data_IF_875297734993
#
_entry.id   IF_875297734993
#
_cell.length_a   1.000
_cell.length_b   1.000
_cell.length_c   1.000
_cell.angle_alpha   90.00
_cell.angle_beta   90.00
_cell.angle_gamma   90.00
#
_symmetry.space_group_name_H-M   'P 1'
#
loop_
_entity.id
_entity.type
_entity.pdbx_description
1 polymer ?
#
# COMPACT_ATOMS: atom_id res chain seq x y z
N UNK A 1 3.33 33.87 -37.21
CA UNK A 1 2.05 33.32 -37.85
C UNK A 1 3.00 32.18 -38.49
N UNK A 2 3.26 30.86 -38.47
CA UNK A 2 3.54 30.09 -39.17
C UNK A 2 3.98 28.31 -37.87
N UNK A 3 3.17 27.35 -38.12
CA UNK A 3 3.18 26.22 -37.89
C UNK A 3 3.77 26.02 -36.43
N UNK A 4 2.67 25.98 -35.71
CA UNK A 4 2.74 25.05 -34.44
C UNK A 4 2.62 23.34 -35.01
N UNK A 5 3.02 22.61 -34.91
CA UNK A 5 3.10 20.72 -34.89
C UNK A 5 2.11 20.42 -33.88
N UNK A 6 1.03 20.03 -34.83
CA UNK A 6 -0.21 19.45 -34.28
C UNK A 6 0.19 17.83 -34.49
N UNK A 7 1.52 17.43 -33.32
CA UNK A 7 0.94 15.79 -33.60
C UNK A 7 1.09 15.66 -31.91
N UNK A 8 -0.18 15.37 -31.89
CA UNK A 8 -0.43 14.59 -30.30
C UNK A 8 -0.64 13.43 -31.14
N UNK A 9 0.59 12.47 -30.72
CA UNK A 9 0.87 11.37 -30.71
C UNK A 9 -0.08 10.44 -30.18
N UNK A 10 -1.15 9.89 -30.54
CA UNK A 10 -2.18 8.89 -29.66
C UNK A 10 -1.14 8.38 -28.70
N UNK A 11 -1.31 8.36 -27.48
CA UNK A 11 -0.58 7.12 -26.61
C UNK A 11 -1.73 6.03 -26.93
N UNK A 12 -1.09 5.30 -27.83
CA UNK A 12 -1.75 3.74 -27.74
C UNK A 12 -1.57 3.58 -25.97
N UNK A 13 -3.11 3.26 -25.44
CA UNK A 13 -2.99 2.89 -24.08
C UNK A 13 -2.35 1.60 -24.06
N UNK A 14 -1.29 1.74 -23.84
CA UNK A 14 -0.44 0.13 -23.36
C UNK A 14 -1.46 -0.49 -22.72
N UNK A 15 -1.95 -1.51 -22.85
CA UNK A 15 -2.88 -2.41 -22.83
C UNK A 15 -2.40 -3.98 -21.81
N UNK A 16 -1.77 -2.91 -20.33
CA UNK A 16 -1.52 -3.86 -19.21
C UNK A 16 -2.57 -4.99 -19.26
N UNK A 17 -1.77 -6.55 -19.31
CA UNK A 17 -2.50 -7.77 -18.92
C UNK A 17 -2.50 -8.00 -17.56
N UNK A 18 -3.33 -8.06 -16.56
CA UNK A 18 -3.46 -7.97 -15.13
C UNK A 18 -3.76 -9.61 -14.83
N UNK A 19 -3.00 -10.69 -14.44
CA UNK A 19 -3.40 -12.08 -14.06
C UNK A 19 -3.54 -12.41 -12.29
N UNK A 20 -4.24 -12.62 -12.16
CA UNK A 20 -4.74 -12.68 -10.64
C UNK A 20 -4.34 -13.95 -10.33
N UNK A 21 -3.51 -13.99 -9.26
CA UNK A 21 -2.44 -15.33 -8.30
C UNK A 21 -3.46 -15.74 -7.27
N UNK A 22 -3.91 -16.88 -7.21
CA UNK A 22 -4.77 -17.45 -5.63
C UNK A 22 -3.70 -17.67 -5.06
N UNK A 23 -2.31 -18.02 -5.32
CA UNK A 23 -1.23 -18.53 -4.70
C UNK A 23 0.34 -18.30 -5.34
N UNK A 24 1.05 -17.88 -4.19
CA UNK A 24 2.21 -17.89 -5.11
C UNK A 24 3.04 -19.67 -5.20
N UNK A 25 3.86 -19.48 -6.27
CA UNK A 25 4.27 -20.62 -6.37
C UNK A 25 5.51 -21.20 -5.22
N UNK A 26 5.09 -22.36 -4.92
CA UNK A 26 6.49 -22.47 -3.67
C UNK A 26 7.45 -22.92 -4.16
N UNK A 27 8.09 -23.25 -5.56
CA UNK A 27 9.03 -23.48 -5.92
C UNK A 27 10.01 -21.95 -6.01
N UNK A 28 9.09 -21.08 -5.98
CA UNK A 28 9.62 -19.29 -6.03
C UNK A 28 9.82 -19.30 -4.67
N UNK A 29 9.02 -19.40 -3.64
CA UNK A 29 9.88 -19.02 -2.52
C UNK A 29 10.65 -19.79 -1.88
N UNK A 30 10.51 -21.26 -2.55
CA UNK A 30 11.90 -21.55 -2.37
C UNK A 30 13.58 -20.86 -2.51
N UNK A 31 13.08 -21.05 -3.87
CA UNK A 31 14.35 -19.77 -4.87
C UNK A 31 14.89 -18.14 -4.00
N UNK A 32 13.46 -18.07 -3.03
CA UNK A 32 13.67 -16.60 -2.26
C UNK A 32 14.24 -17.15 -0.93
N UNK A 33 14.06 -18.42 -0.57
CA UNK A 33 14.56 -18.45 0.49
C UNK A 33 15.82 -19.09 0.49
N UNK A 34 16.45 -20.34 -0.30
CA UNK A 34 18.03 -20.03 -0.60
C UNK A 34 18.54 -19.51 -0.89
N UNK A 35 18.43 -18.35 -1.72
CA UNK A 35 19.14 -17.00 -1.83
C UNK A 35 19.39 -16.15 -0.25
N UNK A 36 17.94 -15.99 0.23
CA UNK A 36 18.57 -15.56 1.71
C UNK A 36 18.98 -16.20 2.70
N UNK A 37 18.93 -17.34 2.60
CA UNK A 37 20.28 -18.25 3.22
C UNK A 37 21.60 -18.43 3.13
N UNK A 38 22.43 -18.18 1.72
CA UNK A 38 23.23 -17.80 1.20
C UNK A 38 23.59 -16.07 1.43
N UNK A 39 22.79 -15.47 0.97
CA UNK A 39 23.15 -14.09 1.67
C UNK A 39 23.56 -13.44 3.13
N UNK A 40 22.57 -14.52 3.62
CA UNK A 40 23.45 -14.54 5.31
C UNK A 40 24.28 -14.95 5.60
N UNK A 41 24.80 -16.25 5.13
CA UNK A 41 26.20 -16.75 5.36
C UNK A 41 26.88 -15.83 5.00
N UNK A 42 26.77 -15.18 3.60
CA UNK A 42 27.57 -14.11 2.75
C UNK A 42 28.00 -12.89 3.82
N UNK A 43 26.91 -12.09 4.74
CA UNK A 43 26.90 -11.49 5.38
C UNK A 43 27.69 -11.36 6.71
N UNK A 44 27.19 -12.68 7.45
CA UNK A 44 28.39 -13.41 8.57
C UNK A 44 29.72 -13.33 7.93
N UNK A 45 30.38 -14.06 7.01
CA UNK A 45 31.38 -14.36 6.63
C UNK A 45 32.43 -13.06 6.33
N UNK A 46 31.85 -12.35 5.29
CA UNK A 46 32.27 -11.49 4.37
C UNK A 46 31.71 -10.07 4.64
N UNK A 47 31.05 -9.81 5.63
CA UNK A 47 30.25 -8.34 5.53
C UNK A 47 30.89 -7.09 4.08
N UNK A 48 31.82 -7.03 4.56
CA UNK A 48 32.72 -5.53 3.72
C UNK A 48 32.66 -6.34 2.52
N UNK A 49 32.66 -7.21 1.72
CA UNK A 49 31.84 -7.01 0.39
C UNK A 49 30.71 -7.09 0.14
N UNK A 50 29.56 -7.24 0.88
CA UNK A 50 28.43 -6.73 0.32
C UNK A 50 28.22 -5.16 0.23
N UNK A 51 27.54 -4.90 -0.95
CA UNK A 51 27.17 -3.43 -1.47
C UNK A 51 25.95 -3.20 -0.73
N UNK A 52 25.67 -1.59 -0.75
CA UNK A 52 24.52 -1.16 -0.33
C UNK A 52 23.23 -1.76 -1.00
N UNK A 53 23.26 -1.56 -2.06
CA UNK A 53 22.10 -2.21 -3.47
C UNK A 53 22.23 -3.50 -2.72
N UNK A 54 23.11 -4.25 -3.12
CA UNK A 54 22.64 -5.99 -2.72
C UNK A 54 22.07 -5.82 -1.38
N UNK A 55 22.19 -5.23 -0.60
CA UNK A 55 21.87 -5.11 0.96
C UNK A 55 20.68 -4.90 0.72
N UNK A 56 19.82 -3.87 0.21
CA UNK A 56 18.47 -3.78 -0.18
C UNK A 56 18.00 -4.70 -0.51
N UNK A 57 18.52 -5.36 -1.41
CA UNK A 57 18.06 -6.25 -2.45
C UNK A 57 18.17 -7.54 -1.52
N UNK A 58 18.85 -7.58 -0.71
CA UNK A 58 18.36 -8.65 0.65
C UNK A 58 17.40 -8.14 1.36
N UNK A 59 16.65 -7.57 1.59
CA UNK A 59 15.96 -7.31 2.73
C UNK A 59 14.69 -7.62 1.72
N UNK A 60 14.14 -6.49 0.21
CA UNK A 60 13.16 -6.30 -0.52
C UNK A 60 13.02 -8.02 -0.94
N UNK A 61 14.17 -9.04 -1.17
CA UNK A 61 13.65 -10.57 -1.42
C UNK A 61 13.35 -11.09 0.06
N UNK A 62 13.67 -10.93 1.21
CA UNK A 62 13.38 -11.16 2.31
C UNK A 62 11.84 -10.77 2.62
N UNK A 63 11.20 -9.70 2.34
CA UNK A 63 10.16 -8.65 2.38
C UNK A 63 9.03 -9.90 1.46
N UNK A 64 9.37 -10.09 0.10
CA UNK A 64 8.76 -10.82 -0.99
C UNK A 64 8.67 -12.44 -0.37
N UNK A 65 9.54 -12.96 0.56
CA UNK A 65 9.61 -14.37 0.87
C UNK A 65 8.43 -14.12 2.05
N UNK A 66 8.31 -13.25 2.78
CA UNK A 66 7.50 -13.12 4.13
C UNK A 66 6.15 -12.70 3.76
N UNK A 67 5.88 -12.16 2.78
CA UNK A 67 4.65 -12.11 2.28
C UNK A 67 4.11 -13.01 1.59
N UNK A 68 4.75 -13.21 0.84
CA UNK A 68 4.48 -14.89 -0.08
C UNK A 68 4.04 -15.67 0.67
N UNK A 69 4.71 -16.09 1.78
CA UNK A 69 4.29 -17.25 2.63
C UNK A 69 2.95 -16.63 3.54
N UNK A 70 2.56 -15.49 3.69
CA UNK A 70 1.09 -14.67 4.41
C UNK A 70 0.47 -15.05 3.36
N UNK A 71 0.54 -14.61 1.78
CA UNK A 71 -0.74 -14.82 0.84
C UNK A 71 -1.17 -16.76 0.94
N UNK A 72 -0.01 -17.07 0.90
CA UNK A 72 0.19 -18.80 0.61
C UNK A 72 -0.71 -19.30 2.25
N UNK A 73 -0.76 -18.96 3.15
CA UNK A 73 -1.20 -19.03 4.76
C UNK A 73 -2.89 -19.25 4.47
N UNK A 74 -3.82 -19.76 4.94
CA UNK A 74 -5.12 -20.33 5.09
C UNK A 74 -5.84 -19.52 6.25
N UNK A 75 -4.83 -19.02 6.75
CA UNK A 75 -5.81 -17.69 7.72
C UNK A 75 -5.54 -16.57 7.42
N UNK A 76 -4.75 -16.43 6.31
CA UNK A 76 -4.37 -14.56 5.73
C UNK A 76 -4.61 -14.39 4.41
N UNK A 77 -4.72 -15.71 3.59
CA UNK A 77 -4.99 -15.56 1.96
C UNK A 77 -5.95 -14.88 1.92
N UNK A 78 -7.18 -15.08 2.86
CA UNK A 78 -7.93 -13.97 2.17
C UNK A 78 -8.23 -12.60 2.32
N UNK A 79 -6.65 -12.61 3.16
CA UNK A 79 -6.58 -10.84 3.40
C UNK A 79 -5.54 -10.06 2.47
N UNK A 80 -5.03 -10.98 1.40
CA UNK A 80 -4.50 -10.42 0.26
C UNK A 80 -4.99 -10.67 -1.38
N UNK A 81 -4.46 -9.65 -2.34
CA UNK A 81 -4.91 -9.96 -3.31
C UNK A 81 -3.27 -9.91 -4.39
N UNK A 82 -3.13 -10.63 -5.02
CA UNK A 82 -2.04 -11.18 -5.70
C UNK A 82 -2.04 -11.23 -7.05
N UNK A 83 -1.43 -9.85 -8.06
CA UNK A 83 -1.52 -10.09 -9.25
C UNK A 83 0.04 -9.99 -10.10
N UNK A 84 -0.08 -10.58 -11.09
CA UNK A 84 0.84 -10.31 -12.47
C UNK A 84 0.20 -9.17 -13.59
N UNK A 85 1.68 -8.25 -13.48
CA UNK A 85 1.57 -7.25 -14.40
C UNK A 85 2.36 -8.21 -15.84
N UNK A 86 1.38 -8.27 -16.71
CA UNK A 86 2.00 -8.73 -18.31
C UNK A 86 2.23 -7.77 -18.88
N UNK A 87 3.26 -7.45 -19.96
CA UNK A 87 3.33 -6.66 -21.34
C UNK A 87 2.31 -7.05 -22.13
N UNK A 88 2.24 -6.50 -23.19
CA UNK A 88 1.64 -6.91 -24.73
C UNK A 88 1.97 -8.26 -25.08
N UNK A 89 3.38 -8.72 -24.88
CA UNK A 89 3.98 -9.85 -25.00
C UNK A 89 3.71 -11.17 -24.40
N UNK A 90 3.44 -10.72 -23.01
CA UNK A 90 2.85 -11.54 -21.90
C UNK A 90 4.14 -12.24 -21.16
N UNK A 91 5.36 -10.96 -21.35
CA UNK A 91 5.91 -11.10 -20.30
C UNK A 91 5.91 -10.71 -18.76
N UNK A 92 6.53 -11.39 -17.65
CA UNK A 92 5.97 -10.76 -16.62
C UNK A 92 7.07 -9.51 -16.31
N UNK A 93 6.21 -8.32 -15.94
CA UNK A 93 6.96 -6.76 -15.71
C UNK A 93 6.74 -6.73 -13.84
N UNK A 94 5.85 -7.11 -13.43
CA UNK A 94 5.65 -6.89 -11.76
C UNK A 94 5.35 -8.04 -11.03
N UNK A 95 5.22 -8.50 -10.07
CA UNK A 95 4.51 -8.73 -9.30
C UNK A 95 3.92 -7.92 -8.01
N UNK A 96 2.64 -7.96 -7.68
CA UNK A 96 2.13 -7.15 -6.70
C UNK A 96 1.15 -7.80 -5.92
N UNK A 97 1.19 -7.74 -4.61
CA UNK A 97 0.96 -8.11 -3.02
C UNK A 97 -0.14 -6.80 -2.90
N UNK A 98 -1.08 -7.05 -2.47
CA UNK A 98 -1.95 -5.62 -1.89
C UNK A 98 -2.93 -6.44 -0.55
N UNK A 99 -2.77 -5.93 0.26
CA UNK A 99 -3.51 -6.07 1.24
C UNK A 99 -4.57 -5.43 1.45
N UNK A 100 -5.87 -6.21 1.88
CA UNK A 100 -7.07 -6.01 1.54
C UNK A 100 -7.89 -5.69 3.32
N UNK A 101 -7.28 -6.07 4.08
CA UNK A 101 -7.73 -6.63 5.44
C UNK A 101 -6.41 -7.15 6.42
N UNK A 102 -6.04 -6.07 6.83
CA UNK A 102 -4.69 -6.04 7.82
C UNK A 102 -5.12 -6.22 9.03
N UNK A 103 -6.74 -6.73 9.58
CA UNK A 103 -7.11 -6.84 10.96
C UNK A 103 -6.16 -8.10 11.52
N UNK A 104 -6.54 -9.06 11.15
CA UNK A 104 -5.35 -10.56 11.74
C UNK A 104 -4.13 -10.28 11.69
N UNK A 105 -3.71 -9.68 10.79
CA UNK A 105 -2.45 -9.84 11.35
C UNK A 105 -1.69 -8.74 12.25
N UNK A 106 -2.45 -7.59 12.11
CA UNK A 106 -2.42 -6.38 13.49
C UNK A 106 -2.45 -6.91 14.31
N UNK A 107 -3.79 -7.31 14.94
CA UNK A 107 -4.04 -8.19 15.83
C UNK A 107 -2.78 -9.02 16.49
N UNK A 108 -2.41 -10.54 15.40
CA UNK A 108 -1.65 -11.03 15.68
C UNK A 108 0.03 -10.53 16.43
N UNK A 109 0.30 -9.14 15.61
CA UNK A 109 1.03 -8.57 16.04
C UNK A 109 1.07 -7.69 17.19
N UNK A 110 0.10 -7.59 17.64
CA UNK A 110 -0.21 -6.85 19.21
C UNK A 110 -0.13 -7.87 19.82
N UNK A 111 -0.43 -9.06 20.19
CA UNK A 111 -0.63 -10.42 20.89
C UNK A 111 1.06 -10.17 21.60
N UNK A 112 2.51 -10.00 20.80
CA UNK A 112 3.19 -9.90 21.56
C UNK A 112 3.88 -8.59 22.20
N UNK A 113 2.50 -7.55 22.58
CA UNK A 113 3.08 -7.11 23.77
C UNK A 113 1.70 -6.67 24.23
N UNK A 114 2.48 -6.03 25.65
CA UNK A 114 1.93 -6.14 26.79
C UNK A 114 0.31 -5.46 26.70
N UNK A 115 0.73 -3.90 25.97
CA UNK A 115 -0.55 -3.05 25.66
C UNK A 115 0.05 -2.05 24.31
N UNK A 116 -0.61 -2.26 23.66
CA UNK A 116 -0.56 -1.27 22.32
C UNK A 116 -1.92 0.22 22.06
N UNK A 117 -1.35 1.57 21.99
CA UNK A 117 -2.11 2.24 22.26
C UNK A 117 -1.71 3.30 20.55
N UNK A 118 -2.99 2.95 19.73
CA UNK A 118 -2.99 3.56 18.35
C UNK A 118 -3.34 4.95 18.89
N UNK A 119 -3.01 5.77 18.54
CA UNK A 119 -3.50 7.19 18.24
C UNK A 119 -3.54 8.27 16.75
N UNK A 120 -4.88 8.87 16.27
CA UNK A 120 -5.02 9.67 15.26
C UNK A 120 -6.02 11.22 15.54
N UNK A 121 -5.65 12.01 14.81
CA UNK A 121 -6.71 13.06 15.14
C UNK A 121 -8.07 12.23 14.24
N UNK A 122 -8.17 11.68 13.17
CA UNK A 122 -9.35 10.87 12.74
C UNK A 122 -9.77 9.24 12.63
N UNK A 123 -9.45 8.93 14.05
CA UNK A 123 -10.12 7.76 14.18
C UNK A 123 -11.56 7.96 14.41
N UNK A 124 -12.43 8.50 13.66
CA UNK A 124 -13.97 8.37 13.26
C UNK A 124 -14.49 7.67 11.54
N UNK A 125 -15.35 6.51 12.02
CA UNK A 125 -16.21 5.96 13.39
C UNK A 125 -15.57 5.35 13.82
N UNK A 126 -15.89 4.97 15.63
CA UNK A 126 -14.85 4.50 16.50
C UNK A 126 -14.91 2.24 15.64
N UNK A 127 -16.44 2.34 15.57
CA UNK A 127 -16.02 0.57 15.60
C UNK A 127 -15.66 0.50 14.10
N UNK A 128 -15.80 1.02 13.33
CA UNK A 128 -14.57 1.12 11.67
C UNK A 128 -13.20 0.74 12.32
N UNK A 129 -12.45 1.23 13.25
CA UNK A 129 -11.44 1.51 13.54
C UNK A 129 -10.86 0.48 14.60
N UNK A 130 -11.49 0.16 15.53
CA UNK A 130 -11.80 -1.08 16.18
C UNK A 130 -11.69 -2.11 15.70
N UNK A 131 -12.37 -2.50 14.47
CA UNK A 131 -12.45 -3.32 13.59
C UNK A 131 -10.89 -3.46 12.96
N UNK A 132 -10.94 -2.17 12.35
CA UNK A 132 -9.96 -2.49 11.14
C UNK A 132 -8.40 -2.54 11.86
N UNK A 133 -7.77 -2.16 13.19
CA UNK A 133 -6.98 -2.12 13.66
C UNK A 133 -6.87 -3.55 14.24
N UNK A 134 -7.85 -4.25 14.20
CA UNK A 134 -7.77 -5.61 15.33
C UNK A 134 -8.28 -5.76 16.16
N UNK A 135 -9.14 -5.03 16.62
CA UNK A 135 -9.50 -4.59 18.20
C UNK A 135 -10.82 -5.58 18.57
N UNK A 136 -10.71 -5.61 20.19
CA UNK A 136 -12.23 -6.17 20.16
C UNK A 136 -12.97 -5.14 21.02
N UNK A 137 -14.21 -4.81 20.64
CA UNK A 137 -15.15 -3.72 20.93
C UNK A 137 -15.25 -3.79 22.19
N UNK A 138 -15.56 -5.16 23.13
CA UNK A 138 -16.02 -5.55 24.32
C UNK A 138 -14.37 -4.97 25.21
N UNK A 139 -13.31 -5.52 24.30
CA UNK A 139 -12.27 -5.69 25.69
C UNK A 139 -11.11 -4.22 25.38
N UNK A 140 -11.64 -3.75 24.35
CA UNK A 140 -10.43 -2.62 23.73
C UNK A 140 -11.26 -0.92 24.29
N UNK A 141 -10.37 -0.70 24.90
CA UNK A 141 -10.80 1.38 25.42
C UNK A 141 -10.57 1.97 24.15
N UNK A 142 -11.63 2.71 23.88
CA UNK A 142 -11.19 4.01 23.31
C UNK A 142 -11.88 5.37 23.93
N UNK A 143 -10.92 6.44 23.95
CA UNK A 143 -10.73 7.66 24.40
C UNK A 143 -10.66 8.61 23.30
N UNK A 144 -11.99 9.60 23.28
CA UNK A 144 -12.14 10.83 22.46
C UNK A 144 -11.75 11.59 23.14
N UNK A 145 -11.30 12.35 22.63
CA UNK A 145 -10.38 14.13 22.56
C UNK A 145 -11.15 14.92 22.31
N UNK A 146 -11.99 15.58 22.60
CA UNK A 146 -12.24 16.57 21.79
C UNK A 146 -11.58 17.52 21.40
N UNK A 147 -11.71 18.41 20.57
CA UNK A 147 -10.63 19.75 19.78
C UNK A 147 -10.67 20.59 20.51
N UNK A 148 -9.46 20.78 21.09
CA UNK A 148 -9.45 21.92 22.09
C UNK A 148 -9.95 23.13 21.30
N UNK A 149 -9.37 23.55 20.08
CA UNK A 149 -9.88 24.59 19.28
C UNK A 149 -11.35 25.22 19.26
N UNK A 150 -11.51 26.53 19.83
CA UNK A 150 -13.15 27.09 19.72
C UNK A 150 -13.56 26.49 18.16
N UNK A 151 -15.33 26.23 18.03
CA UNK A 151 -15.60 26.02 16.87
C UNK A 151 -15.96 27.22 15.83
N UNK A 152 -16.17 28.51 16.57
CA UNK A 152 -16.50 30.00 16.39
C UNK A 152 -15.38 30.32 15.45
N UNK A 153 -13.95 29.75 15.92
CA UNK A 153 -12.77 30.10 15.29
C UNK A 153 -12.64 29.30 13.56
N UNK A 154 -13.78 28.61 13.22
CA UNK A 154 -13.45 27.88 12.02
C UNK A 154 -14.83 28.02 11.28
N UNK A 155 -14.37 28.48 9.95
CA UNK A 155 -15.22 28.93 9.00
C UNK A 155 -15.59 28.17 7.98
N UNK A 156 -16.44 27.29 7.57
CA UNK A 156 -16.56 26.35 6.36
C UNK A 156 -17.24 27.09 4.79
N UNK A 157 -16.91 27.17 3.89
CA UNK A 157 -17.08 27.69 2.61
C UNK A 157 -17.32 26.84 1.78
N UNK A 158 -18.74 26.89 1.28
CA UNK A 158 -19.02 25.62 0.14
C UNK A 158 -19.14 26.79 -1.25
N UNK A 159 -18.04 26.80 -2.23
CA UNK A 159 -18.45 27.03 -3.59
C UNK A 159 -19.21 25.98 -4.43
N UNK A 160 -20.62 25.87 -4.96
CA UNK A 160 -21.22 24.81 -5.68
C UNK A 160 -20.85 24.95 -6.82
N UNK A 161 -19.99 26.15 -7.95
CA UNK A 161 -20.15 26.57 -8.91
C UNK A 161 -18.94 25.98 -9.44
N UNK A 162 -18.14 25.07 -8.54
CA UNK A 162 -16.75 24.33 -9.16
C UNK A 162 -16.78 22.50 -8.83
N UNK A 163 -16.82 22.27 -9.73
CA UNK A 163 -16.46 20.57 -9.68
C UNK A 163 -14.68 20.36 -9.64
N UNK A 164 -14.62 19.17 -8.94
CA UNK A 164 -13.56 18.69 -8.47
C UNK A 164 -13.47 17.16 -9.14
N UNK A 165 -14.80 17.09 -9.34
CA UNK A 165 -14.27 15.57 -10.16
C UNK A 165 -13.60 15.62 -11.15
N UNK A 166 -12.62 14.43 -11.30
CA UNK A 166 -11.17 14.51 -12.15
C UNK A 166 -11.27 14.45 -13.34
N UNK A 167 -12.59 14.01 -14.09
CA UNK A 167 -13.00 14.67 -15.87
C UNK A 167 -13.41 16.01 -15.65
N UNK A 168 -13.49 17.34 -14.60
CA UNK A 168 -14.03 18.28 -14.69
C UNK A 168 -12.44 18.99 -14.02
N UNK A 169 -11.39 18.65 -13.71
CA UNK A 169 -10.53 19.10 -13.34
C UNK A 169 -9.98 20.17 -13.50
N UNK A 170 -9.38 20.15 -15.09
CA UNK A 170 -8.25 20.69 -16.36
C UNK A 170 -9.39 22.17 -16.04
N UNK A 171 -10.63 22.16 -16.57
CA UNK A 171 -11.58 23.25 -16.69
C UNK A 171 -11.40 23.85 -15.31
N UNK A 172 -11.70 23.40 -14.22
CA UNK A 172 -11.68 24.06 -12.92
C UNK A 172 -11.14 24.58 -12.27
N UNK A 173 -9.80 24.53 -12.63
CA UNK A 173 -7.96 24.34 -11.88
C UNK A 173 -7.35 25.90 -11.84
N UNK A 174 -8.21 26.60 -13.17
CA UNK A 174 -8.12 28.04 -13.03
C UNK A 174 -8.55 28.93 -11.91
N UNK A 175 -10.04 28.70 -11.92
CA UNK A 175 -11.03 29.13 -10.96
C UNK A 175 -11.02 28.81 -9.58
N UNK A 176 -10.18 27.14 -9.04
CA UNK A 176 -9.57 27.05 -7.84
C UNK A 176 -8.29 27.91 -7.82
N UNK A 177 -7.63 28.52 -8.57
CA UNK A 177 -6.20 28.84 -7.85
C UNK A 177 -6.93 30.48 -7.70
N UNK A 178 -7.95 31.09 -8.18
CA UNK A 178 -8.15 32.33 -7.98
C UNK A 178 -9.15 32.47 -6.79
N UNK A 179 -9.58 31.58 -6.15
CA UNK A 179 -10.22 31.41 -4.58
C UNK A 179 -9.16 31.38 -3.53
N UNK A 180 -8.01 31.14 -3.74
CA UNK A 180 -6.26 30.95 -2.94
C UNK A 180 -5.85 32.21 -2.82
#
# INVERSE_FOLDING_TARGET
LEDLPTEMESDEEKKERIHILEKIPETFLDSLYDFSEDMKYILKKYPLLVSDDLLDFFYQVNSLYYLGNLVNDEEHSASFLTYLHLDNEGNLCSIRIANLNSRSIIRQYSEFFTSVVYFSATLSPKDYYIDLLGGKKDEDDFLFLPSPFPKENRKVFVDYRLSLRYRDRDQTLFHVFSLC
#
